data_IF_430134539381
#
_entry.id   IF_430134539381
#
_cell.length_a   1.000
_cell.length_b   1.000
_cell.length_c   1.000
_cell.angle_alpha   90.00
_cell.angle_beta   90.00
_cell.angle_gamma   90.00
#
_symmetry.space_group_name_H-M   'P 1'
#
loop_
_entity.id
_entity.type
_entity.pdbx_description
1 polymer ?
#
# COMPACT_ATOMS: atom_id res chain seq x y z
N UNK A 1 -14.11 -13.98 15.67
CA UNK A 1 -13.67 -13.27 14.79
C UNK A 1 -12.63 -12.79 15.23
N UNK A 2 -12.02 -12.44 13.98
CA UNK A 2 -10.27 -11.71 13.77
C UNK A 2 -11.05 -10.38 14.02
N UNK A 3 -10.33 -9.65 14.88
CA UNK A 3 -10.47 -8.19 15.16
C UNK A 3 -9.72 -7.33 14.33
N UNK A 4 -10.58 -6.44 13.53
CA UNK A 4 -9.94 -5.73 12.84
C UNK A 4 -8.67 -4.91 13.07
N UNK A 5 -7.66 -4.57 12.30
CA UNK A 5 -6.18 -4.15 12.47
C UNK A 5 -6.07 -3.36 11.43
N UNK A 6 -5.25 -2.04 11.15
CA UNK A 6 -4.83 -0.86 10.64
C UNK A 6 -3.12 -1.27 10.46
N UNK A 7 -3.10 -2.06 8.61
CA UNK A 7 -2.23 -2.45 8.04
C UNK A 7 -1.71 -1.12 7.28
N UNK A 8 -0.24 -1.07 6.95
CA UNK A 8 0.49 -0.47 6.47
C UNK A 8 1.04 -1.58 5.81
N UNK A 9 0.92 -1.21 4.15
CA UNK A 9 1.67 -2.57 3.36
C UNK A 9 2.49 -1.15 2.46
N UNK A 10 4.02 -1.64 2.74
CA UNK A 10 4.60 -0.68 1.86
C UNK A 10 5.71 -1.31 0.71
N UNK A 11 5.01 -1.00 -0.23
CA UNK A 11 6.26 -1.55 -1.38
C UNK A 11 7.82 -0.58 -1.07
N UNK A 12 8.71 -1.53 -1.11
CA UNK A 12 10.03 -1.27 -1.00
C UNK A 12 10.56 -2.01 -2.60
N UNK A 13 10.85 -3.20 -2.45
CA UNK A 13 11.67 -4.48 -3.09
C UNK A 13 10.64 -4.68 -4.16
N UNK A 14 9.37 -5.32 -3.73
CA UNK A 14 8.38 -6.22 -5.01
C UNK A 14 6.74 -5.57 -4.71
N UNK A 15 6.63 -4.51 -5.86
CA UNK A 15 5.60 -3.36 -5.69
C UNK A 15 4.33 -4.53 -6.30
N UNK A 16 4.27 -5.39 -7.20
CA UNK A 16 3.47 -5.89 -7.46
C UNK A 16 2.80 -6.81 -6.73
N UNK A 17 3.91 -7.76 -5.80
CA UNK A 17 3.76 -7.90 -4.93
C UNK A 17 2.86 -7.70 -3.68
N UNK A 18 3.63 -6.16 -3.30
CA UNK A 18 2.36 -5.64 -2.31
C UNK A 18 1.32 -5.03 -2.77
N UNK A 19 0.63 -4.87 -3.95
CA UNK A 19 -0.05 -4.24 -4.23
C UNK A 19 -0.94 -6.02 -4.21
N UNK A 20 -0.81 -6.93 -4.56
CA UNK A 20 -1.78 -8.20 -4.05
C UNK A 20 -2.25 -8.30 -2.87
N UNK A 21 -1.05 -8.32 -2.21
CA UNK A 21 -1.28 -8.56 -1.00
C UNK A 21 -1.88 -7.11 -0.33
N UNK A 22 -2.02 -6.21 -0.24
CA UNK A 22 -2.46 -5.17 -0.01
C UNK A 22 -4.39 -5.77 -0.37
N UNK A 23 -4.50 -5.60 -1.69
CA UNK A 23 -6.03 -5.89 -2.15
C UNK A 23 -6.52 -7.23 -1.64
N UNK A 24 -5.38 -8.53 -1.38
CA UNK A 24 -6.13 -9.38 -0.26
C UNK A 24 -6.35 -9.15 1.31
N UNK A 25 -5.54 -8.35 1.53
CA UNK A 25 -5.84 -8.17 3.31
C UNK A 25 -7.42 -6.92 3.42
N UNK A 26 -7.93 -6.47 2.68
CA UNK A 26 -9.33 -5.83 2.79
C UNK A 26 -10.35 -6.40 2.91
N UNK A 27 -9.87 -7.93 1.88
CA UNK A 27 -11.03 -9.25 2.07
C UNK A 27 -11.20 -9.54 3.44
N UNK A 28 -10.29 -9.90 4.23
CA UNK A 28 -10.30 -10.10 5.78
C UNK A 28 -10.93 -8.65 7.04
N UNK A 29 -11.04 -7.77 5.68
CA UNK A 29 -11.71 -6.93 7.35
C UNK A 29 -10.95 -6.14 8.14
N UNK A 30 -9.51 -5.70 7.44
CA UNK A 30 -8.58 -4.96 7.55
C UNK A 30 -8.74 -3.35 7.02
N UNK A 31 -8.25 -2.77 7.62
CA UNK A 31 -7.80 -1.10 7.34
C UNK A 31 -7.06 -1.32 6.88
N UNK A 32 -6.50 -1.07 5.27
CA UNK A 32 -5.46 -1.45 4.51
C UNK A 32 -4.62 0.05 4.30
N UNK A 33 -4.05 0.52 4.60
CA UNK A 33 -3.07 1.68 3.81
C UNK A 33 -2.06 1.34 2.62
N UNK A 34 -1.85 1.87 1.48
CA UNK A 34 -1.05 1.27 0.57
C UNK A 34 0.58 2.40 0.70
N UNK A 35 1.66 2.24 0.56
CA UNK A 35 2.42 3.39 0.46
C UNK A 35 3.60 2.36 -0.64
N UNK A 36 3.89 3.13 -1.46
CA UNK A 36 5.26 2.95 -2.80
C UNK A 36 6.50 4.59 -2.28
N UNK A 37 7.62 2.96 -1.31
CA UNK A 37 8.68 3.47 -1.15
C UNK A 37 9.29 4.53 -2.18
N UNK A 38 9.55 3.75 -3.25
CA UNK A 38 10.15 4.62 -4.71
C UNK A 38 9.84 4.28 -5.67
N UNK A 39 9.89 4.60 -6.94
CA UNK A 39 9.47 4.59 -8.18
C UNK A 39 9.46 2.83 -8.18
N UNK A 40 8.99 2.38 -9.11
CA UNK A 40 8.91 1.17 -9.98
C UNK A 40 8.98 1.01 -11.08
N UNK A 41 9.05 -0.25 -12.08
CA UNK A 41 8.63 0.14 -13.29
C UNK A 41 7.47 -0.74 -13.36
N UNK A 42 6.24 0.09 -14.53
CA UNK A 42 5.55 -0.33 -14.66
C UNK A 42 5.28 -1.41 -16.14
N UNK A 43 5.10 -2.32 -15.51
CA UNK A 43 5.06 -3.94 -16.13
C UNK A 43 3.50 -3.96 -16.48
N UNK A 44 3.16 -4.43 -17.71
CA UNK A 44 1.71 -5.41 -17.83
C UNK A 44 1.13 -5.63 -16.10
N UNK A 45 1.85 -6.18 -15.71
CA UNK A 45 1.24 -7.04 -14.26
C UNK A 45 1.11 -6.21 -13.32
N UNK A 46 2.03 -5.27 -13.15
CA UNK A 46 1.54 -4.04 -12.52
C UNK A 46 0.78 -3.23 -12.85
N UNK A 47 0.24 -2.94 -13.81
CA UNK A 47 -1.14 -2.59 -14.29
C UNK A 47 -2.11 -3.31 -13.58
N UNK A 48 -2.29 -4.03 -13.85
CA UNK A 48 -3.00 -5.21 -13.61
C UNK A 48 -3.42 -5.33 -11.86
N UNK A 49 -2.24 -5.05 -11.08
CA UNK A 49 -2.73 -5.46 -9.88
C UNK A 49 -2.43 -3.83 -9.39
N UNK A 50 -2.57 -2.62 -10.01
CA UNK A 50 -3.13 -1.61 -10.05
C UNK A 50 -4.36 -1.12 -9.89
N UNK A 51 -5.11 -1.75 -10.51
CA UNK A 51 -6.63 -1.68 -11.36
C UNK A 51 -7.04 -2.68 -9.98
N UNK A 52 -6.70 -3.66 -9.46
CA UNK A 52 -6.95 -4.74 -8.55
C UNK A 52 -6.82 -4.04 -7.38
N UNK A 53 -6.22 -3.23 -7.07
CA UNK A 53 -5.48 -2.28 -5.71
C UNK A 53 -7.21 -1.00 -5.58
N UNK A 54 -7.24 -0.61 -7.00
CA UNK A 54 -8.10 0.60 -7.11
C UNK A 54 -9.33 -0.03 -6.56
N UNK A 55 -10.00 -1.33 -6.94
CA UNK A 55 -11.04 -2.29 -6.81
C UNK A 55 -11.14 -2.29 -5.23
N UNK A 56 -10.20 -2.67 -4.40
CA UNK A 56 -10.35 -2.58 -3.07
C UNK A 56 -10.34 -1.96 -2.21
N UNK A 57 -11.25 -2.04 -1.27
CA UNK A 57 -11.15 -1.12 -0.05
C UNK A 57 -9.95 -0.65 0.49
N UNK A 58 -8.83 -0.21 0.05
CA UNK A 58 -7.95 0.78 0.48
C UNK A 58 -7.97 2.33 0.60
N UNK A 59 -7.42 2.31 2.03
CA UNK A 59 -7.98 4.16 2.87
C UNK A 59 -7.13 4.60 1.78
N UNK A 60 -5.79 4.48 1.60
CA UNK A 60 -5.04 5.64 1.07
C UNK A 60 -3.42 4.64 0.32
N UNK A 61 -3.78 5.44 -0.73
CA UNK A 61 -2.41 4.91 -1.68
C UNK A 61 -1.24 6.35 -1.57
N UNK A 62 -0.44 6.19 -1.40
CA UNK A 62 0.30 7.34 -1.25
C UNK A 62 2.14 6.79 -1.64
N UNK A 63 2.95 7.88 -2.08
CA UNK A 63 4.22 7.48 -2.03
C UNK A 63 5.07 8.64 -1.48
N UNK A 64 6.35 7.73 -1.29
CA UNK A 64 7.43 8.66 -0.75
C UNK A 64 8.38 9.66 -1.77
N UNK A 65 8.15 9.18 -3.07
CA UNK A 65 8.84 9.65 -4.10
C UNK A 65 8.06 9.93 -5.63
N UNK A 66 8.06 11.54 -6.26
CA UNK A 66 6.92 11.71 -7.14
C UNK A 66 7.47 10.17 -8.18
N UNK A 67 5.57 9.26 -8.06
CA UNK A 67 5.54 8.20 -8.61
C UNK A 67 4.12 8.11 -9.32
N UNK A 68 3.73 7.74 -10.52
CA UNK A 68 2.46 7.36 -10.99
C UNK A 68 1.60 8.80 -10.48
N UNK A 69 0.12 8.61 -10.57
CA UNK A 69 -0.93 10.05 -10.08
C UNK A 69 -1.00 10.04 -8.55
N UNK A 70 -0.41 8.80 -7.62
CA UNK A 70 -0.30 9.13 -5.87
C UNK A 70 -0.08 10.17 -5.75
N UNK A 71 -0.58 10.30 -4.66
CA UNK A 71 -0.46 11.62 -3.60
C UNK A 71 1.27 11.26 -2.68
N UNK A 72 2.04 11.92 -3.07
CA UNK A 72 3.47 12.03 -1.95
C UNK A 72 3.10 12.68 -1.09
N UNK A 73 3.91 12.03 0.14
CA UNK A 73 3.90 12.07 1.42
C UNK A 73 5.09 12.04 1.68
N UNK A 74 5.46 13.34 3.28
CA UNK A 74 6.82 13.58 3.54
C UNK A 74 7.22 12.43 4.12
N UNK A 75 8.64 12.63 4.62
CA UNK A 75 8.89 11.02 5.74
C UNK A 75 8.31 11.26 7.19
N UNK A 76 7.92 12.33 7.50
CA UNK A 76 7.69 12.78 9.08
C UNK A 76 5.92 11.98 8.49
N UNK A 77 5.31 12.25 7.59
CA UNK A 77 3.99 11.81 7.43
C UNK A 77 3.92 9.91 7.39
N UNK A 78 5.36 9.23 6.61
CA UNK A 78 5.12 8.55 6.54
C UNK A 78 5.88 7.43 7.83
N UNK A 79 6.05 8.14 8.29
CA UNK A 79 6.57 8.05 9.66
C UNK A 79 5.59 7.67 10.88
N UNK A 80 4.25 8.95 10.84
CA UNK A 80 3.24 8.96 11.26
C UNK A 80 2.55 7.37 11.01
N UNK A 81 2.11 7.18 9.88
CA UNK A 81 1.42 5.92 9.39
C UNK A 81 2.09 4.62 9.57
N UNK A 82 3.36 4.40 9.73
CA UNK A 82 3.69 3.54 10.53
C UNK A 82 3.47 3.37 11.68
N UNK A 83 3.48 4.67 12.79
CA UNK A 83 3.03 4.47 14.15
C UNK A 83 1.85 4.42 14.39
N UNK A 84 0.79 4.49 13.93
CA UNK A 84 -0.26 4.20 13.55
C UNK A 84 -0.62 3.10 13.13
N UNK A 85 -0.27 2.41 12.59
CA UNK A 85 -0.56 0.70 11.85
C UNK A 85 -0.04 -0.23 13.10
N UNK A 86 -1.05 -0.74 13.48
CA UNK A 86 -0.80 -2.30 14.33
C UNK A 86 0.28 -2.88 13.77
N UNK A 87 0.29 -2.91 12.98
CA UNK A 87 1.24 -4.12 11.62
C UNK A 87 1.93 -3.27 10.16
N UNK A 88 2.85 -3.51 10.12
CA UNK A 88 3.93 -3.12 8.52
C UNK A 88 3.83 -4.10 7.88
N UNK A 89 3.74 -4.48 6.81
CA UNK A 89 4.30 -5.49 5.57
C UNK A 89 5.29 -4.44 4.62
N UNK A 90 6.51 -5.16 4.84
CA UNK A 90 7.85 -4.02 3.61
C UNK A 90 7.96 -5.11 2.62
N UNK A 91 7.46 -5.11 1.24
CA UNK A 91 7.53 -6.11 0.70
C UNK A 91 8.42 -5.27 -0.75
#
# INVERSE_FOLDING_TARGET
MTATKKILVMARDDAEEAMRVAAGLTIFGHEVRFLFADEFEVTSRFEENAELLELADVDEITTLVPFAECDQVSADQAAMFLAEADATLVL
#
